data_IF_990787005081
#
_entry.id   IF_990787005081
#
_cell.length_a   1.000
_cell.length_b   1.000
_cell.length_c   1.000
_cell.angle_alpha   90.00
_cell.angle_beta   90.00
_cell.angle_gamma   90.00
#
_symmetry.space_group_name_H-M   'P 1'
#
loop_
_entity.id
_entity.type
_entity.pdbx_description
1 polymer ?
#
# COMPACT_ATOMS: atom_id res chain seq x y z
N UNK A 1 -24.58 16.88 7.16
CA UNK A 1 -23.35 16.83 5.90
C UNK A 1 -22.20 16.77 6.46
N UNK A 2 -21.29 17.13 7.50
CA UNK A 2 -19.80 16.74 7.86
C UNK A 2 -20.19 15.66 8.18
N UNK A 3 -20.59 15.26 9.33
CA UNK A 3 -20.89 13.89 9.96
C UNK A 3 -21.01 12.64 8.58
N UNK A 4 -22.12 12.77 7.72
CA UNK A 4 -22.22 11.42 6.74
C UNK A 4 -21.10 11.50 5.40
N UNK A 5 -20.21 12.49 5.32
CA UNK A 5 -19.07 12.75 4.68
C UNK A 5 -17.71 12.42 5.35
N UNK A 6 -17.82 12.16 6.38
CA UNK A 6 -16.51 11.51 7.43
C UNK A 6 -16.65 10.20 7.69
N UNK A 7 -18.47 9.72 7.89
CA UNK A 7 -18.70 8.50 7.46
C UNK A 7 -18.03 7.68 6.54
N UNK A 8 -18.55 7.91 5.53
CA UNK A 8 -17.92 7.90 3.89
C UNK A 8 -16.37 7.69 3.78
N UNK A 9 -15.47 8.67 4.15
CA UNK A 9 -14.10 8.47 4.22
C UNK A 9 -13.51 7.20 5.52
N UNK A 10 -14.34 7.35 6.34
CA UNK A 10 -14.39 6.03 7.53
C UNK A 10 -14.56 4.64 7.07
N UNK A 11 -15.35 4.67 5.85
CA UNK A 11 -15.86 3.52 5.19
C UNK A 11 -15.04 2.94 4.13
N UNK A 12 -14.39 4.12 3.41
CA UNK A 12 -13.77 3.98 2.52
C UNK A 12 -11.65 3.54 2.77
N UNK A 13 -11.54 3.84 3.86
CA UNK A 13 -10.50 3.61 4.85
C UNK A 13 -10.46 2.70 4.79
N UNK A 14 -11.50 1.84 5.68
CA UNK A 14 -11.84 0.68 6.36
C UNK A 14 -11.82 -0.80 4.66
N UNK A 15 -12.33 -0.34 3.95
CA UNK A 15 -12.32 -1.10 2.62
C UNK A 15 -10.88 -1.27 1.84
N UNK A 16 -9.68 -0.31 1.95
CA UNK A 16 -8.54 -0.09 1.98
C UNK A 16 -7.87 -0.88 2.99
N UNK A 17 -8.05 -0.82 3.75
CA UNK A 17 -7.37 -1.90 4.94
C UNK A 17 -7.61 -3.54 4.78
N UNK A 18 -9.14 -3.59 4.54
CA UNK A 18 -9.35 -4.77 4.08
C UNK A 18 -8.42 -5.12 3.18
N UNK A 19 -8.60 -4.68 2.02
CA UNK A 19 -7.80 -4.90 0.71
C UNK A 19 -6.66 -5.33 0.60
N UNK A 20 -5.88 -4.46 1.51
CA UNK A 20 -4.53 -4.33 1.82
C UNK A 20 -4.65 -5.98 2.67
N UNK A 21 -5.24 -6.43 3.54
CA UNK A 21 -5.03 -7.56 4.41
C UNK A 21 -5.51 -9.26 3.57
N UNK A 22 -6.34 -8.81 3.03
CA UNK A 22 -6.57 -9.71 2.00
C UNK A 22 -5.81 -9.98 0.62
N UNK A 23 -4.51 -9.26 0.63
CA UNK A 23 -3.74 -9.46 -0.71
C UNK A 23 -2.67 -10.59 -0.13
N UNK A 24 -2.63 -11.25 -1.29
CA UNK A 24 -1.41 -12.45 -1.12
C UNK A 24 -1.31 -12.83 -2.27
N UNK A 25 -0.19 -13.82 -2.32
CA UNK A 25 0.54 -13.91 -3.74
C UNK A 25 -0.81 -14.40 -4.66
N UNK A 26 -1.91 -15.65 -4.42
CA UNK A 26 -2.66 -15.67 -5.78
C UNK A 26 -3.63 -14.92 -5.93
N UNK A 27 -3.44 -13.82 -5.42
CA UNK A 27 -4.72 -12.67 -5.90
C UNK A 27 -4.16 -10.83 -6.25
N UNK A 28 -2.38 -11.08 -6.06
CA UNK A 28 -1.70 -9.87 -5.99
C UNK A 28 -1.77 -9.40 -7.06
N UNK A 29 -2.03 -9.86 -8.78
CA UNK A 29 -2.35 -8.87 -9.90
C UNK A 29 -3.71 -8.80 -10.07
N UNK A 30 -4.19 -9.18 -9.46
CA UNK A 30 -5.99 -8.75 -9.78
C UNK A 30 -6.11 -7.72 -8.76
N UNK A 31 -5.88 -7.85 -7.57
CA UNK A 31 -6.06 -6.68 -6.72
C UNK A 31 -5.43 -5.72 -6.65
N UNK A 32 -3.83 -5.82 -6.54
CA UNK A 32 -2.85 -4.63 -6.77
C UNK A 32 -3.07 -3.45 -7.27
N UNK A 33 -3.18 -3.45 -8.77
CA UNK A 33 -4.07 -2.48 -9.34
C UNK A 33 -5.18 -1.39 -8.82
N UNK A 34 -5.88 -2.12 -8.37
CA UNK A 34 -6.81 -1.68 -7.79
C UNK A 34 -6.27 -1.15 -6.30
N UNK A 35 -5.52 -1.48 -5.39
CA UNK A 35 -5.21 -0.83 -4.10
C UNK A 35 -4.20 0.13 -4.70
N UNK A 36 -3.55 0.06 -6.06
CA UNK A 36 -2.70 1.23 -6.18
C UNK A 36 -3.92 2.53 -6.85
N UNK A 37 -4.96 2.43 -7.28
CA UNK A 37 -5.55 3.17 -7.51
C UNK A 37 -6.26 4.18 -6.19
N UNK A 38 -6.76 3.05 -5.38
CA UNK A 38 -7.94 3.43 -3.92
C UNK A 38 -6.47 4.27 -2.90
N UNK A 39 -5.10 3.84 -2.91
CA UNK A 39 -4.05 4.58 -2.66
C UNK A 39 -3.64 6.04 -2.58
N UNK A 40 -4.28 6.38 -3.96
CA UNK A 40 -4.10 7.94 -4.79
C UNK A 40 -5.53 8.77 -4.12
N UNK A 41 -6.31 7.46 -4.04
CA UNK A 41 -7.84 8.36 -3.54
C UNK A 41 -7.29 8.80 -1.75
N UNK A 42 -7.26 7.69 -0.98
CA UNK A 42 -6.23 7.84 0.55
C UNK A 42 -5.65 9.21 0.42
N UNK A 43 -4.74 9.45 -0.40
CA UNK A 43 -3.63 10.46 -0.77
C UNK A 43 -4.39 11.76 -0.91
N UNK A 44 -5.36 11.79 -1.75
CA UNK A 44 -5.98 13.27 -1.79
C UNK A 44 -6.72 13.86 -0.88
N UNK A 45 -7.28 12.49 -0.06
CA UNK A 45 -7.93 13.05 0.96
C UNK A 45 -7.38 12.80 2.10
N UNK A 46 -6.19 12.77 2.45
CA UNK A 46 -5.22 13.32 3.41
C UNK A 46 -4.86 14.41 3.43
N UNK A 47 -4.19 14.78 1.49
CA UNK A 47 -4.23 16.76 1.48
C UNK A 47 -5.36 17.55 1.76
N UNK A 48 -6.70 16.79 1.07
CA UNK A 48 -8.13 17.54 1.72
C UNK A 48 -8.20 18.22 3.02
N UNK A 49 -8.28 17.02 3.81
CA UNK A 49 -8.25 17.18 5.36
C UNK A 49 -6.80 18.02 5.57
N UNK A 50 -5.87 18.10 5.43
CA UNK A 50 -4.75 18.91 5.41
C UNK A 50 -4.80 20.18 5.35
N UNK A 51 -5.92 20.30 3.92
CA UNK A 51 -5.98 21.81 3.51
C UNK A 51 -7.56 22.84 4.16
N UNK A 52 -8.26 22.27 4.39
CA UNK A 52 -9.73 22.35 4.60
C UNK A 52 -9.76 22.73 6.41
N UNK A 53 -8.73 21.96 7.10
CA UNK A 53 -9.08 22.27 8.60
C UNK A 53 -7.72 22.95 8.98
N UNK A 54 -7.69 24.02 10.20
CA UNK A 54 -6.43 24.48 10.65
C UNK A 54 -6.12 23.62 12.02
N UNK A 55 -4.55 23.46 11.97
CA UNK A 55 -4.01 22.86 12.98
C UNK A 55 -4.90 22.53 14.38
N UNK A 56 -5.39 23.49 14.98
CA UNK A 56 -6.39 23.21 15.83
C UNK A 56 -7.51 22.03 16.21
N UNK A 57 -8.70 22.39 15.02
CA UNK A 57 -9.61 21.62 14.65
C UNK A 57 -8.80 19.96 14.49
N UNK A 58 -7.76 19.60 13.65
CA UNK A 58 -7.66 18.31 13.13
C UNK A 58 -7.26 17.80 14.38
N UNK A 59 -6.64 18.04 15.49
CA UNK A 59 -6.06 17.69 16.86
C UNK A 59 -7.50 16.78 17.57
N UNK A 60 -8.38 17.43 17.28
CA UNK A 60 -9.58 16.42 18.04
C UNK A 60 -10.65 15.48 17.64
N UNK A 61 -10.66 15.40 16.01
CA UNK A 61 -11.30 14.90 15.33
C UNK A 61 -10.98 14.32 13.92
N UNK A 62 -9.55 14.47 13.51
CA UNK A 62 -8.50 13.74 12.55
C UNK A 62 -7.66 13.05 12.99
N UNK A 63 -7.30 12.58 14.17
CA UNK A 63 -6.16 11.33 14.95
C UNK A 63 -6.80 10.02 14.06
N UNK A 64 -7.99 9.77 14.38
CA UNK A 64 -8.35 8.04 14.38
C UNK A 64 -7.79 8.29 12.26
N UNK A 65 -8.86 8.96 11.53
CA UNK A 65 -8.15 9.06 10.29
C UNK A 65 -7.42 9.04 9.76
N UNK A 66 -6.68 9.96 10.49
CA UNK A 66 -4.82 10.27 10.63
C UNK A 66 -3.81 9.09 10.59
N UNK A 67 -4.32 8.34 11.46
CA UNK A 67 -3.95 7.09 12.12
C UNK A 67 -4.46 5.73 10.56
N UNK A 68 -5.42 5.78 10.53
CA UNK A 68 -6.26 5.03 9.60
C UNK A 68 -5.06 5.42 8.28
N UNK A 69 -5.19 6.18 7.98
CA UNK A 69 -4.30 6.58 6.32
C UNK A 69 -2.68 6.50 6.52
N UNK A 70 -2.34 6.38 7.75
CA UNK A 70 -0.69 6.38 8.14
C UNK A 70 -0.86 4.71 7.92
N UNK A 71 -2.02 3.94 8.88
CA UNK A 71 -1.53 2.41 9.05
C UNK A 71 -1.81 2.00 7.38
N UNK A 72 -2.76 2.28 6.58
CA UNK A 72 -2.55 2.20 5.11
C UNK A 72 -1.20 2.54 4.44
N UNK A 73 -0.71 3.22 4.18
CA UNK A 73 0.66 3.79 4.28
C UNK A 73 1.54 2.80 4.54
N UNK A 74 1.97 2.46 5.81
CA UNK A 74 2.76 1.66 6.49
C UNK A 74 2.14 0.02 5.80
N UNK A 75 1.50 -0.04 5.65
CA UNK A 75 0.85 -1.41 4.88
C UNK A 75 1.56 -1.83 3.73
N UNK A 76 0.67 -0.50 2.86
CA UNK A 76 1.19 -0.96 1.71
C UNK A 76 2.66 -1.12 1.26
N UNK A 77 3.65 0.13 2.09
CA UNK A 77 5.12 0.32 1.82
C UNK A 77 5.70 -1.29 2.45
N UNK A 78 5.32 -1.95 2.90
CA UNK A 78 5.81 -3.26 3.54
C UNK A 78 5.36 -3.83 2.50
N UNK A 79 4.37 -4.22 1.74
CA UNK A 79 4.27 -5.04 0.62
C UNK A 79 5.04 -4.29 -1.02
N UNK A 80 5.39 -3.12 -0.85
CA UNK A 80 6.50 -2.96 -1.56
C UNK A 80 7.49 -3.67 -1.40
N UNK A 81 7.98 -3.04 -0.33
CA UNK A 81 9.44 -3.67 0.17
C UNK A 81 9.82 -4.81 0.01
N UNK A 82 8.71 -6.09 0.12
CA UNK A 82 8.26 -7.55 0.51
C UNK A 82 8.79 -7.90 -0.97
N UNK A 83 7.83 -7.54 -1.92
CA UNK A 83 8.03 -7.55 -3.38
C UNK A 83 9.36 -7.53 -4.05
N UNK A 84 10.13 -6.25 -3.85
CA UNK A 84 11.01 -5.94 -4.32
C UNK A 84 12.30 -6.82 -3.93
N UNK A 85 12.25 -7.47 -2.83
CA UNK A 85 13.01 -8.09 -2.40
C UNK A 85 12.78 -9.29 -2.93
N UNK A 86 11.88 -10.00 -2.89
CA UNK A 86 11.41 -11.13 -3.58
C UNK A 86 11.97 -11.47 -5.21
N UNK A 87 11.53 -9.86 -6.23
CA UNK A 87 12.30 -9.87 -7.19
C UNK A 87 14.00 -9.89 -7.11
N UNK A 88 14.71 -9.29 -6.33
CA UNK A 88 16.30 -9.15 -6.30
C UNK A 88 16.56 -10.63 -5.66
N UNK A 89 16.07 -11.46 -4.99
CA UNK A 89 16.46 -13.04 -4.60
C UNK A 89 15.95 -13.73 -6.07
N UNK A 90 15.23 -13.59 -6.73
CA UNK A 90 14.61 -14.32 -7.87
C UNK A 90 16.28 -13.86 -9.18
N UNK A 91 16.38 -12.80 -9.23
CA UNK A 91 17.31 -12.15 -10.04
C UNK A 91 18.53 -12.87 -9.56
N UNK A 92 18.79 -12.68 -8.59
CA UNK A 92 20.06 -13.40 -7.75
C UNK A 92 19.98 -15.25 -8.06
N UNK A 93 19.38 -15.51 -8.33
CA UNK A 93 19.17 -17.02 -8.56
C UNK A 93 19.44 -17.14 -10.25
N UNK A 94 18.59 -16.42 -10.65
CA UNK A 94 18.93 -16.71 -12.24
C UNK A 94 20.37 -16.35 -12.85
N UNK A 95 20.70 -15.17 -11.91
CA UNK A 95 22.52 -15.12 -12.41
C UNK A 95 23.23 -16.12 -11.79
N UNK A 96 22.84 -16.71 -10.44
CA UNK A 96 23.89 -18.18 -10.50
C UNK A 96 23.27 -19.12 -11.61
N UNK A 97 22.15 -19.38 -11.62
CA UNK A 97 22.47 -20.45 -12.44
C UNK A 97 22.80 -20.51 -13.75
N UNK A 98 22.63 -18.87 -14.74
CA UNK A 98 23.07 -18.69 -15.59
C UNK A 98 24.89 -18.87 -15.19
N UNK A 99 25.39 -18.54 -14.51
CA UNK A 99 26.87 -18.57 -14.38
C UNK A 99 27.30 -20.23 -14.45
N UNK A 100 26.33 -20.77 -13.66
CA UNK A 100 26.53 -22.34 -13.15
C UNK A 100 26.33 -23.37 -14.70
N UNK A 101 25.55 -22.55 -15.52
CA UNK A 101 25.39 -23.49 -17.42
C UNK A 101 26.73 -22.58 -17.91
N UNK A 102 26.94 -21.55 -17.83
CA UNK A 102 28.24 -21.22 -18.16
C UNK A 102 29.45 -22.20 -18.10
N UNK A 103 29.66 -22.54 -17.11
CA UNK A 103 30.84 -23.39 -16.16
C UNK A 103 30.55 -25.20 -16.58
N UNK A 104 29.42 -25.44 -16.63
CA UNK A 104 29.06 -26.52 -16.91
C UNK A 104 29.41 -26.74 -18.59
N UNK A 105 28.73 -25.76 -19.51
CA UNK A 105 29.46 -25.74 -21.37
C UNK A 105 31.25 -25.83 -21.41
N UNK A 106 31.96 -25.70 -20.16
CA UNK A 106 33.13 -25.33 -20.31
C UNK A 106 34.29 -26.58 -19.72
N UNK A 107 32.78 -27.60 -19.44
CA UNK A 107 33.70 -28.46 -18.86
C UNK A 107 32.92 -29.79 -20.47
#
# INVERSE_FOLDING_TARGET
MLEEFIKNISLLLDDVINCLNDLNEDNFDELYPRVVIDMKEVHAIKQMLQSKYNGDDLMIFNIELLEKTKLIQTKFDNIIEYKEKEQADILMQLQKMQNNRKLANYR
#
